data_IF_616474889764
#
_entry.id   IF_616474889764
#
_cell.length_a   1.000
_cell.length_b   1.000
_cell.length_c   1.000
_cell.angle_alpha   90.00
_cell.angle_beta   90.00
_cell.angle_gamma   90.00
#
_symmetry.space_group_name_H-M   'P 1'
#
loop_
_entity.id
_entity.type
_entity.pdbx_description
1 polymer ?
#
# COMPACT_ATOMS: atom_id res chain seq x y z
N UNK A 1 20.60 25.26 -11.67
CA UNK A 1 19.59 26.08 -11.87
C UNK A 1 18.50 25.97 -10.73
N UNK A 2 17.73 26.62 -10.52
CA UNK A 2 16.86 27.16 -8.89
C UNK A 2 15.54 26.59 -9.42
N UNK A 3 14.87 25.57 -8.37
CA UNK A 3 13.60 24.81 -8.44
C UNK A 3 12.87 26.40 -7.52
N UNK A 4 11.83 27.01 -7.61
CA UNK A 4 10.57 27.66 -6.72
C UNK A 4 9.51 26.80 -7.01
N UNK A 5 9.25 26.45 -5.96
CA UNK A 5 8.04 25.66 -4.97
C UNK A 5 6.81 26.14 -3.83
N UNK A 6 5.75 25.79 -4.54
CA UNK A 6 4.94 26.27 -3.63
C UNK A 6 4.85 25.32 -2.59
N UNK A 7 5.16 25.49 -1.08
CA UNK A 7 5.00 24.42 -0.29
C UNK A 7 3.49 23.89 0.21
N UNK A 8 3.58 22.89 0.27
CA UNK A 8 1.93 22.29 0.52
C UNK A 8 2.34 21.38 1.87
N UNK A 9 1.22 20.59 2.78
CA UNK A 9 0.92 20.43 3.73
C UNK A 9 1.27 18.61 3.36
N UNK A 10 0.76 18.80 1.97
CA UNK A 10 0.63 17.08 1.59
C UNK A 10 2.23 16.86 0.42
N UNK A 11 3.27 17.34 1.22
CA UNK A 11 5.03 17.16 0.85
C UNK A 11 5.15 16.14 0.11
N UNK A 12 4.21 15.39 -0.93
CA UNK A 12 4.35 14.32 -2.08
C UNK A 12 4.26 15.39 -2.92
N UNK A 13 3.33 16.55 -3.42
CA UNK A 13 3.42 17.62 -4.56
C UNK A 13 4.82 17.90 -4.32
N UNK A 14 5.57 18.11 -3.02
CA UNK A 14 6.82 19.08 -3.32
C UNK A 14 7.94 18.05 -3.48
N UNK A 15 8.01 16.53 -3.32
CA UNK A 15 9.14 15.36 -3.14
C UNK A 15 8.99 15.04 -4.85
N UNK A 16 7.84 15.23 -5.35
CA UNK A 16 7.96 14.40 -6.99
C UNK A 16 8.94 15.32 -7.75
N UNK A 17 8.31 16.63 -7.69
CA UNK A 17 8.53 17.39 -8.50
C UNK A 17 10.20 17.54 -8.47
N UNK A 18 10.90 17.97 -7.22
CA UNK A 18 11.95 17.83 -6.98
C UNK A 18 13.18 16.60 -7.23
N UNK A 19 12.84 15.70 -6.89
CA UNK A 19 13.26 14.06 -7.00
C UNK A 19 13.31 14.04 -8.67
N UNK A 20 12.79 14.78 -9.05
CA UNK A 20 12.64 13.81 -10.84
C UNK A 20 13.16 15.43 -11.52
N UNK A 21 13.65 16.45 -11.34
CA UNK A 21 13.85 17.34 -11.87
C UNK A 21 15.26 18.01 -11.61
N UNK A 22 15.17 17.25 -9.98
CA UNK A 22 16.71 17.02 -9.30
C UNK A 22 17.39 18.80 -9.60
N UNK A 23 16.69 19.70 -8.80
CA UNK A 23 17.82 21.27 -8.82
C UNK A 23 19.01 20.98 -8.12
N UNK A 24 19.51 21.99 -8.14
CA UNK A 24 20.87 22.33 -7.24
C UNK A 24 20.25 23.26 -6.33
N UNK A 25 18.83 23.94 -6.37
CA UNK A 25 18.56 24.83 -5.38
C UNK A 25 17.06 24.78 -5.29
N UNK A 26 16.42 24.66 -4.10
CA UNK A 26 15.06 24.75 -4.21
C UNK A 26 14.66 25.90 -3.05
N UNK A 27 13.61 27.18 -3.53
CA UNK A 27 13.14 27.78 -2.85
C UNK A 27 11.77 27.74 -2.53
N UNK A 28 11.26 27.22 -1.28
CA UNK A 28 9.76 27.17 -1.07
C UNK A 28 8.92 28.39 -0.98
N UNK A 29 7.92 28.72 -1.31
CA UNK A 29 7.03 29.88 -1.22
C UNK A 29 6.32 29.18 -0.27
N UNK A 30 5.99 29.79 0.84
CA UNK A 30 5.30 29.20 2.31
C UNK A 30 4.29 29.83 2.72
N UNK A 31 3.05 29.58 3.55
CA UNK A 31 2.47 30.67 4.38
C UNK A 31 2.80 30.33 5.75
N UNK A 32 3.23 32.12 6.20
CA UNK A 32 3.50 32.87 7.23
C UNK A 32 3.53 32.50 8.45
N UNK A 33 1.90 31.47 8.36
CA UNK A 33 1.03 31.02 9.27
C UNK A 33 1.59 30.14 9.42
N UNK A 34 2.52 28.69 8.82
CA UNK A 34 2.77 28.08 9.29
C UNK A 34 4.14 27.46 9.86
N UNK A 35 3.67 27.51 10.78
CA UNK A 35 4.76 27.66 12.23
C UNK A 35 5.34 25.27 12.84
N UNK A 36 4.69 24.53 12.18
CA UNK A 36 4.91 23.70 12.15
C UNK A 36 6.44 23.04 11.59
N UNK A 37 7.10 22.86 11.97
CA UNK A 37 8.32 22.31 11.43
C UNK A 37 8.77 21.07 11.01
N UNK A 38 7.62 20.08 11.37
CA UNK A 38 7.74 18.76 11.01
C UNK A 38 8.26 18.47 9.75
N UNK A 39 6.90 19.50 8.65
CA UNK A 39 7.07 18.91 7.28
C UNK A 39 8.08 19.02 6.56
N UNK A 40 8.97 20.41 7.34
CA UNK A 40 10.04 21.18 6.28
C UNK A 40 11.57 19.57 6.92
N UNK A 41 11.30 19.13 8.16
CA UNK A 41 12.22 18.41 8.73
C UNK A 41 11.85 17.20 7.92
N UNK A 42 10.78 16.58 7.30
CA UNK A 42 10.52 15.98 6.23
C UNK A 42 11.01 16.09 5.02
N UNK A 43 10.95 16.65 4.20
CA UNK A 43 11.44 17.07 3.61
C UNK A 43 13.27 16.88 3.17
N UNK A 44 13.37 17.92 4.13
CA UNK A 44 15.22 17.93 4.58
C UNK A 44 15.54 16.45 4.46
N UNK A 45 14.82 15.36 5.37
CA UNK A 45 15.43 14.14 5.60
C UNK A 45 15.07 13.15 4.23
N UNK A 46 14.78 13.55 3.44
CA UNK A 46 14.11 13.01 2.16
C UNK A 46 15.00 13.30 1.19
N UNK A 47 15.60 14.67 1.06
CA UNK A 47 16.49 15.28 0.07
C UNK A 47 18.14 14.63 0.53
N UNK A 48 17.91 14.70 1.85
CA UNK A 48 19.69 14.30 2.29
C UNK A 48 19.52 12.71 1.84
N UNK A 49 18.74 12.05 1.67
CA UNK A 49 19.04 10.63 1.64
C UNK A 49 19.01 10.61 -0.08
N UNK A 50 18.39 10.98 -1.37
CA UNK A 50 18.51 11.34 -2.41
C UNK A 50 18.68 12.63 -3.52
N UNK A 51 19.15 13.70 -2.95
CA UNK A 51 20.09 14.44 -3.07
C UNK A 51 20.94 15.61 -2.21
N UNK A 52 22.12 14.64 -2.31
CA UNK A 52 23.14 14.94 -0.80
C UNK A 52 23.38 16.26 -1.39
N UNK A 53 23.33 17.50 -0.54
CA UNK A 53 24.02 18.83 -1.05
C UNK A 53 23.35 20.09 -1.46
N UNK A 54 21.79 19.30 -2.09
CA UNK A 54 20.96 20.24 -2.71
C UNK A 54 20.57 21.35 -1.01
N UNK A 55 20.44 22.89 -1.75
CA UNK A 55 20.30 24.03 -1.13
C UNK A 55 18.61 24.22 -1.12
N UNK A 56 18.70 24.28 -0.17
CA UNK A 56 17.01 24.70 0.57
C UNK A 56 16.81 25.98 1.05
N UNK A 57 15.97 26.71 0.30
CA UNK A 57 15.94 28.05 1.17
C UNK A 57 14.17 28.40 1.06
N UNK A 58 13.84 29.06 2.42
CA UNK A 58 12.12 29.37 2.53
C UNK A 58 12.22 30.71 2.68
N UNK A 59 10.72 31.16 2.08
CA UNK A 59 10.24 32.52 1.42
C UNK A 59 9.17 32.61 2.52
N UNK A 60 8.81 32.96 3.38
CA UNK A 60 7.11 33.01 4.34
C UNK A 60 6.46 34.56 3.20
N UNK A 61 5.18 33.77 2.71
CA UNK A 61 4.29 35.02 2.51
C UNK A 61 3.07 35.15 2.98
N UNK A 62 1.81 36.21 2.79
CA UNK A 62 0.36 36.13 3.43
C UNK A 62 -0.13 35.14 2.09
N UNK A 63 -0.52 34.54 2.62
CA UNK A 63 -0.91 33.61 1.54
C UNK A 63 -2.74 34.39 1.12
N UNK A 64 -3.34 35.15 1.65
CA UNK A 64 -4.39 35.48 1.29
C UNK A 64 -3.97 36.99 0.45
N UNK A 65 -2.51 37.10 0.57
CA UNK A 65 -2.13 38.41 -0.43
C UNK A 65 -1.67 38.44 -1.95
N UNK A 66 -2.42 38.30 -2.68
CA UNK A 66 -1.67 38.09 -3.95
C UNK A 66 -0.10 38.61 -4.27
N UNK A 67 -0.42 40.44 -4.17
CA UNK A 67 0.82 40.68 -4.52
C UNK A 67 1.86 40.36 -3.82
N UNK A 68 1.83 40.40 -2.51
CA UNK A 68 3.18 39.34 -1.87
C UNK A 68 3.52 38.30 -2.27
N UNK A 69 2.90 37.85 -2.91
CA UNK A 69 3.35 36.28 -3.06
C UNK A 69 3.80 36.47 -4.36
N UNK A 70 3.36 37.36 -5.04
CA UNK A 70 3.79 37.91 -6.47
C UNK A 70 4.94 38.44 -6.50
N UNK A 71 5.03 39.52 -5.67
CA UNK A 71 6.17 40.09 -5.64
C UNK A 71 8.16 39.49 -5.15
N UNK A 72 7.24 38.80 -3.92
CA UNK A 72 8.72 37.76 -3.44
C UNK A 72 9.01 36.55 -4.46
N UNK A 73 7.73 36.02 -4.94
CA UNK A 73 7.97 35.00 -6.24
C UNK A 73 9.45 35.77 -7.32
N UNK A 74 8.76 36.65 -8.05
CA UNK A 74 9.34 37.42 -8.61
C UNK A 74 11.09 37.93 -8.35
N UNK A 75 10.84 38.65 -7.19
CA UNK A 75 12.10 38.41 -6.58
C UNK A 75 13.29 37.36 -6.48
N UNK A 76 12.89 36.39 -6.17
CA UNK A 76 13.28 35.02 -6.27
C UNK A 76 13.45 34.86 -7.82
N UNK A 77 12.89 35.01 -8.46
CA UNK A 77 13.41 35.15 -10.43
C UNK A 77 14.25 35.62 -10.75
N UNK A 78 14.54 37.04 -9.97
CA UNK A 78 15.14 38.07 -10.47
C UNK A 78 16.86 37.74 -9.14
N UNK A 79 16.13 37.39 -8.73
CA UNK A 79 17.48 36.78 -7.52
C UNK A 79 18.74 35.79 -8.19
N UNK A 80 18.22 35.08 -8.62
CA UNK A 80 18.73 33.58 -9.24
C UNK A 80 18.65 33.43 -10.79
N UNK A 81 18.04 34.09 -11.52
CA UNK A 81 17.84 34.57 -13.35
C UNK A 81 17.81 32.76 -14.12
N UNK A 82 18.37 32.00 -13.23
CA UNK A 82 18.24 30.19 -13.86
C UNK A 82 17.60 29.92 -12.65
N UNK A 83 15.78 30.00 -13.29
CA UNK A 83 14.75 29.19 -12.37
C UNK A 83 13.33 28.87 -13.21
N UNK A 84 13.36 27.54 -12.61
CA UNK A 84 12.00 27.13 -13.19
C UNK A 84 11.31 27.00 -11.98
N UNK A 85 9.68 27.00 -12.50
CA UNK A 85 9.12 27.01 -11.12
C UNK A 85 7.74 25.24 -11.15
N UNK A 86 7.83 25.35 -10.05
CA UNK A 86 6.05 23.86 -10.38
C UNK A 86 5.25 24.50 -9.08
N UNK A 87 3.94 24.12 -10.02
CA UNK A 87 3.16 25.06 -9.99
C UNK A 87 1.47 23.99 -8.97
N UNK A 88 2.48 22.74 -8.68
CA UNK A 88 1.41 21.27 -8.16
C UNK A 88 0.53 21.84 -6.80
N UNK A 89 2.17 22.50 -5.89
CA UNK A 89 1.41 22.38 -4.49
C UNK A 89 1.13 24.31 -3.81
N UNK A 90 1.08 24.38 -3.23
CA UNK A 90 0.18 25.70 -2.39
C UNK A 90 -1.05 25.81 -2.35
N UNK A 91 -1.77 26.71 -2.44
CA UNK A 91 -3.03 27.47 -2.49
C UNK A 91 -3.71 27.78 -4.02
N UNK A 92 -4.54 28.12 -4.00
CA UNK A 92 -5.21 28.35 -5.67
C UNK A 92 -4.40 29.76 -5.78
N UNK A 93 -4.59 30.96 -4.45
CA UNK A 93 -4.03 31.83 -4.74
C UNK A 93 -2.58 32.31 -4.92
N UNK A 94 -1.90 30.77 -4.50
CA UNK A 94 -0.49 30.95 -4.73
C UNK A 94 -0.53 30.26 -6.26
N UNK A 95 -0.57 29.93 -6.85
CA UNK A 95 -0.30 29.22 -8.31
C UNK A 95 -0.82 30.66 -8.95
N UNK A 96 -1.66 31.15 -8.94
CA UNK A 96 -2.06 32.40 -9.81
C UNK A 96 -1.46 32.98 -9.68
N UNK A 97 -0.42 33.56 -8.59
CA UNK A 97 0.81 34.70 -8.52
C UNK A 97 2.35 34.06 -8.85
N UNK A 98 1.92 32.99 -8.54
CA UNK A 98 3.06 32.06 -8.97
C UNK A 98 3.51 31.88 -10.49
N UNK A 99 2.19 31.53 -11.34
CA UNK A 99 1.92 31.52 -12.55
C UNK A 99 2.39 32.85 -13.49
N UNK A 100 1.50 34.36 -12.82
CA UNK A 100 1.99 35.50 -13.47
C UNK A 100 3.40 35.99 -13.00
N UNK A 101 4.29 35.59 -11.84
CA UNK A 101 5.36 35.17 -11.81
C UNK A 101 6.29 35.18 -12.58
N UNK A 102 5.77 34.18 -13.38
CA UNK A 102 6.67 33.27 -14.08
C UNK A 102 6.77 33.43 -15.49
N UNK A 103 4.91 34.10 -16.15
CA UNK A 103 5.61 34.83 -17.06
C UNK A 103 5.81 36.32 -17.43
N UNK A 104 5.76 36.78 -16.45
CA UNK A 104 6.70 37.90 -16.33
C UNK A 104 8.15 37.98 -15.94
N UNK A 105 8.29 36.61 -15.61
CA UNK A 105 9.90 36.62 -15.71
C UNK A 105 10.12 35.69 -16.63
N UNK A 106 9.43 35.12 -17.47
CA UNK A 106 10.21 34.25 -18.31
C UNK A 106 10.59 32.93 -18.34
N UNK A 107 10.16 32.27 -17.61
CA UNK A 107 10.87 31.43 -16.85
C UNK A 107 10.00 29.77 -17.35
N UNK A 108 10.50 28.68 -17.16
CA UNK A 108 9.86 27.33 -17.71
C UNK A 108 8.73 27.20 -16.36
N UNK A 109 7.88 26.98 -16.55
CA UNK A 109 6.69 26.60 -15.50
C UNK A 109 5.78 25.17 -15.39
N UNK A 110 5.96 23.91 -14.59
CA UNK A 110 5.76 22.57 -14.41
C UNK A 110 4.34 22.45 -13.94
N UNK A 111 3.91 21.29 -13.91
CA UNK A 111 2.48 21.15 -13.28
C UNK A 111 2.84 19.35 -12.97
N UNK A 112 3.10 18.93 -11.69
CA UNK A 112 3.13 17.38 -11.74
C UNK A 112 1.32 16.65 -11.13
N UNK A 113 1.49 16.00 -12.53
CA UNK A 113 0.21 14.96 -12.18
C UNK A 113 0.59 13.47 -11.40
N UNK A 114 0.14 13.78 -10.49
CA UNK A 114 0.91 12.71 -9.16
C UNK A 114 0.07 11.47 -9.93
N UNK A 115 -1.16 11.38 -9.98
CA UNK A 115 -1.69 10.50 -10.41
C UNK A 115 -1.26 9.36 -11.85
N UNK A 116 -0.98 10.68 -12.75
CA UNK A 116 -0.57 10.22 -14.14
C UNK A 116 1.15 9.65 -13.92
N UNK A 117 1.65 10.08 -12.68
CA UNK A 117 3.34 10.12 -12.40
C UNK A 117 3.96 10.22 -13.41
N UNK A 118 3.40 11.73 -14.36
CA UNK A 118 4.04 12.71 -15.11
C UNK A 118 4.15 14.11 -14.40
N UNK A 119 5.05 15.13 -15.19
CA UNK A 119 5.61 16.11 -15.00
C UNK A 119 5.21 16.74 -16.09
N UNK A 120 4.33 17.89 -16.31
CA UNK A 120 4.05 18.37 -17.95
C UNK A 120 4.50 20.43 -17.48
N UNK A 121 5.22 20.77 -18.61
CA UNK A 121 5.30 21.79 -18.88
C UNK A 121 3.91 22.80 -19.18
N UNK A 122 4.10 23.73 -18.41
CA UNK A 122 2.14 24.20 -18.77
C UNK A 122 2.00 25.32 -19.99
N UNK A 123 3.36 25.54 -21.04
CA UNK A 123 3.38 26.26 -21.84
C UNK A 123 3.41 25.78 -22.65
N UNK A 124 4.10 24.11 -23.16
CA UNK A 124 4.31 23.01 -24.08
C UNK A 124 3.94 21.98 -23.84
N UNK A 125 2.74 21.82 -24.55
CA UNK A 125 1.85 20.42 -24.15
C UNK A 125 2.54 19.24 -24.62
N UNK A 126 3.67 19.10 -25.32
CA UNK A 126 4.34 18.15 -26.22
C UNK A 126 5.28 17.80 -25.31
N UNK A 127 5.71 18.77 -24.17
CA UNK A 127 6.88 18.50 -22.84
C UNK A 127 6.61 17.42 -21.83
N UNK A 128 6.62 16.57 -21.47
CA UNK A 128 6.16 15.08 -20.62
C UNK A 128 7.34 14.57 -20.11
N UNK A 129 7.28 14.79 -18.99
CA UNK A 129 8.69 13.47 -18.28
C UNK A 129 7.89 12.47 -17.26
N UNK A 130 8.47 11.63 -17.00
CA UNK A 130 8.17 10.82 -16.05
C UNK A 130 8.53 11.02 -14.50
N UNK A 131 8.11 10.71 -13.56
CA UNK A 131 8.01 10.84 -12.40
C UNK A 131 8.79 9.97 -12.01
N UNK A 132 9.67 10.42 -10.67
CA UNK A 132 10.91 9.28 -9.84
C UNK A 132 9.66 8.13 -9.65
N UNK A 133 9.69 6.96 -9.23
CA UNK A 133 9.33 6.19 -8.27
C UNK A 133 9.57 6.00 -6.89
N UNK A 134 8.38 6.83 -6.21
CA UNK A 134 8.96 6.56 -4.52
C UNK A 134 8.89 5.06 -4.42
N UNK A 135 9.67 4.40 -2.84
CA UNK A 135 9.15 3.48 -2.39
C UNK A 135 8.20 3.94 -1.08
N UNK A 136 7.83 2.28 -0.50
CA UNK A 136 6.98 3.03 0.36
C UNK A 136 7.76 3.64 1.83
N UNK A 137 8.75 3.16 2.02
CA UNK A 137 9.67 4.13 3.41
C UNK A 137 9.59 5.80 2.85
N UNK A 138 10.16 6.12 1.25
CA UNK A 138 10.19 7.18 0.74
C UNK A 138 9.05 8.10 0.85
N UNK A 139 7.68 7.49 0.78
CA UNK A 139 6.53 7.82 1.00
C UNK A 139 6.12 8.43 2.53
N UNK A 140 6.54 7.30 3.41
CA UNK A 140 6.67 7.77 4.75
C UNK A 140 7.50 8.75 5.10
N UNK A 141 8.44 8.61 5.02
CA UNK A 141 9.83 9.72 5.39
C UNK A 141 9.27 10.91 5.10
N UNK A 142 8.60 10.86 3.78
CA UNK A 142 7.69 12.66 3.33
C UNK A 142 6.51 12.82 3.95
N UNK A 143 5.66 11.92 4.53
CA UNK A 143 4.55 11.65 5.19
C UNK A 143 4.67 12.85 6.83
N UNK A 144 6.32 11.99 7.32
CA UNK A 144 6.62 12.18 8.78
C UNK A 144 6.66 11.07 9.49
N UNK A 145 5.89 10.12 8.78
CA UNK A 145 5.35 8.55 9.22
C UNK A 145 7.09 7.96 8.91
N UNK A 146 6.91 6.23 10.10
CA UNK A 146 7.63 5.78 10.23
C UNK A 146 6.79 4.33 10.12
N UNK A 147 7.36 2.93 9.47
CA UNK A 147 7.02 1.81 9.58
C UNK A 147 7.99 1.83 11.09
N UNK A 148 6.86 1.09 12.14
CA UNK A 148 7.70 0.76 13.45
C UNK A 148 7.72 -1.28 13.48
N UNK A 149 7.31 -1.87 12.84
CA UNK A 149 7.59 -3.29 12.86
C UNK A 149 6.53 -3.95 11.41
N UNK A 150 6.56 -5.43 11.76
CA UNK A 150 5.28 -5.84 11.20
C UNK A 150 4.77 -6.86 11.72
N UNK A 151 3.75 -6.88 11.41
CA UNK A 151 2.53 -7.95 12.11
C UNK A 151 3.23 -9.59 11.50
N UNK A 152 3.57 -9.95 10.51
CA UNK A 152 3.88 -10.71 9.55
C UNK A 152 5.25 -10.68 9.04
N UNK A 153 5.82 -12.01 9.59
CA UNK A 153 7.22 -12.07 8.30
C UNK A 153 6.57 -11.99 7.02
N UNK A 154 7.31 -11.63 5.53
CA UNK A 154 6.92 -11.60 4.35
C UNK A 154 7.57 -13.18 4.10
N UNK A 155 6.69 -13.69 3.42
CA UNK A 155 6.92 -15.56 2.84
C UNK A 155 8.42 -15.12 2.30
N UNK A 156 9.45 -16.15 1.95
CA UNK A 156 10.41 -16.24 1.49
C UNK A 156 9.89 -16.36 -0.10
N UNK A 157 10.04 -16.15 -1.08
CA UNK A 157 9.86 -15.66 -2.23
C UNK A 157 9.50 -18.03 -3.06
N UNK A 158 10.68 -18.36 -2.25
CA UNK A 158 10.52 -19.74 -2.71
C UNK A 158 9.34 -20.41 -1.87
N UNK A 159 8.31 -19.72 -0.98
CA UNK A 159 7.57 -20.52 -0.65
C UNK A 159 5.94 -20.25 -1.35
N UNK A 160 6.67 -18.86 -2.24
CA UNK A 160 5.18 -18.51 -3.37
C UNK A 160 4.11 -19.60 -3.64
N UNK A 161 4.51 -20.59 -4.61
CA UNK A 161 4.14 -21.14 -5.00
C UNK A 161 3.05 -22.42 -3.86
N UNK A 162 3.98 -22.90 -3.08
CA UNK A 162 3.24 -23.51 -1.43
C UNK A 162 1.80 -22.71 -0.71
N UNK A 163 1.96 -21.69 -0.16
CA UNK A 163 1.26 -20.58 -0.32
C UNK A 163 0.47 -20.65 -1.00
N UNK A 164 0.04 -20.52 -2.28
CA UNK A 164 -0.44 -19.97 -3.55
C UNK A 164 -1.63 -21.32 -3.15
N UNK A 165 -1.29 -22.07 -3.85
CA UNK A 165 -1.46 -23.62 -3.53
C UNK A 165 -2.68 -23.76 -2.52
N UNK A 166 -1.94 -23.79 -1.08
CA UNK A 166 -2.67 -23.90 0.23
C UNK A 166 -4.05 -22.63 0.22
N UNK A 167 -3.83 -21.43 -0.02
CA UNK A 167 -4.62 -20.78 -0.33
C UNK A 167 -6.02 -20.76 -1.11
N UNK A 168 -5.73 -21.18 -2.72
CA UNK A 168 -7.18 -22.28 -3.15
C UNK A 168 -7.87 -23.27 -2.31
N UNK A 169 -6.52 -23.59 -1.68
CA UNK A 169 -7.45 -25.29 -1.47
C UNK A 169 -8.07 -24.46 -0.26
N UNK A 170 -7.82 -23.37 0.54
CA UNK A 170 -8.35 -23.13 2.47
C UNK A 170 -9.48 -22.62 1.65
N UNK A 171 -9.53 -21.32 0.17
CA UNK A 171 -10.56 -20.49 -0.07
C UNK A 171 -11.95 -21.44 -0.51
N UNK A 172 -11.68 -22.62 -1.20
CA UNK A 172 -12.60 -23.81 -1.69
C UNK A 172 -13.13 -23.85 -0.59
N UNK A 173 -13.37 -24.26 1.20
CA UNK A 173 -13.62 -24.89 2.34
C UNK A 173 -13.17 -23.79 3.35
N UNK A 174 -13.50 -22.61 3.28
CA UNK A 174 -13.26 -21.64 4.57
C UNK A 174 -13.85 -21.95 6.17
N UNK A 175 -14.90 -23.45 6.22
CA UNK A 175 -15.67 -23.66 6.56
C UNK A 175 -14.35 -24.67 7.42
N UNK A 176 -13.75 -25.20 6.98
CA UNK A 176 -13.18 -26.95 7.02
C UNK A 176 -11.79 -26.58 7.76
N UNK A 177 -11.50 -24.98 7.12
CA UNK A 177 -10.19 -23.81 7.51
C UNK A 177 -10.38 -23.66 9.27
N UNK A 178 -11.94 -22.88 9.14
CA UNK A 178 -12.02 -22.11 10.28
C UNK A 178 -11.54 -23.33 11.77
N UNK A 179 -12.54 -24.75 11.07
CA UNK A 179 -12.36 -25.71 11.94
C UNK A 179 -10.99 -26.05 12.42
N UNK A 180 -9.82 -26.36 11.68
CA UNK A 180 -8.52 -26.71 11.42
C UNK A 180 -7.95 -25.60 12.32
N UNK A 181 -8.20 -24.69 11.86
CA UNK A 181 -7.30 -23.12 12.45
C UNK A 181 -7.79 -22.95 14.10
N UNK A 182 -9.24 -23.22 14.36
CA UNK A 182 -9.71 -22.85 15.63
C UNK A 182 -8.82 -23.77 16.73
N UNK A 183 -8.96 -25.75 15.81
CA UNK A 183 -8.22 -26.73 16.84
C UNK A 183 -6.99 -25.72 16.83
N UNK A 184 -5.86 -26.07 16.00
CA UNK A 184 -4.39 -25.33 16.31
C UNK A 184 -4.34 -24.25 17.04
N UNK A 185 -5.26 -23.56 17.13
CA UNK A 185 -4.85 -22.15 18.25
C UNK A 185 -5.37 -22.57 19.98
N UNK A 186 -6.27 -23.15 19.83
CA UNK A 186 -6.77 -23.87 21.12
C UNK A 186 -5.91 -24.66 21.71
N UNK A 187 -4.85 -25.81 20.67
CA UNK A 187 -4.23 -26.57 21.22
C UNK A 187 -2.62 -26.01 21.50
N UNK A 188 -2.19 -25.08 20.61
CA UNK A 188 -0.81 -24.43 20.76
C UNK A 188 -0.94 -23.00 21.71
N UNK A 189 -2.46 -23.09 22.30
CA UNK A 189 -2.11 -22.12 23.78
C UNK A 189 -1.48 -22.69 24.73
N UNK A 190 -1.86 -23.82 24.62
CA UNK A 190 -1.30 -24.83 26.16
C UNK A 190 -0.08 -25.67 25.58
N UNK A 191 0.65 -25.44 24.78
CA UNK A 191 1.23 -26.13 24.57
C UNK A 191 2.48 -25.62 24.68
N UNK A 192 4.06 -26.00 25.27
CA UNK A 192 5.51 -25.36 24.97
C UNK A 192 5.87 -25.15 23.84
N UNK A 193 6.29 -24.38 23.51
CA UNK A 193 7.55 -23.55 22.52
C UNK A 193 8.10 -24.47 21.61
N UNK A 194 8.07 -24.82 20.78
CA UNK A 194 8.20 -26.22 19.35
C UNK A 194 7.28 -26.22 18.19
N UNK A 195 8.72 -26.85 17.43
CA UNK A 195 8.07 -27.30 16.22
C UNK A 195 7.35 -28.99 16.09
N UNK A 196 7.38 -29.64 16.55
CA UNK A 196 6.07 -30.32 17.15
C UNK A 196 5.05 -30.59 17.61
N UNK A 197 4.68 -31.02 16.89
CA UNK A 197 3.01 -31.10 17.20
C UNK A 197 2.27 -31.91 17.91
N UNK A 198 1.42 -32.77 18.78
CA UNK A 198 1.15 -33.50 19.68
C UNK A 198 -0.21 -33.24 19.88
N UNK A 199 -1.48 -33.81 19.77
CA UNK A 199 -2.58 -33.15 21.22
C UNK A 199 -3.29 -34.81 20.64
N UNK A 200 -4.48 -34.59 21.24
CA UNK A 200 -6.26 -35.46 21.34
C UNK A 200 -6.47 -35.18 19.52
N UNK A 201 -6.98 -35.90 19.13
CA UNK A 201 -8.05 -35.02 18.08
C UNK A 201 -9.18 -34.66 18.22
N UNK A 202 -9.68 -35.01 19.04
CA UNK A 202 -10.57 -33.84 19.65
C UNK A 202 -10.17 -33.12 20.89
N UNK A 203 -9.87 -31.78 20.72
CA UNK A 203 -9.26 -31.49 21.93
C UNK A 203 -10.51 -30.34 22.59
N UNK A 204 -10.49 -30.39 23.97
CA UNK A 204 -11.46 -29.97 24.97
C UNK A 204 -10.80 -28.51 25.28
N UNK A 205 -11.34 -27.52 25.49
CA UNK A 205 -11.03 -26.15 25.47
C UNK A 205 -11.14 -26.06 27.49
N UNK A 206 -10.64 -25.26 27.74
CA UNK A 206 -11.00 -24.66 29.36
C UNK A 206 -12.66 -24.54 29.90
N UNK A 207 -12.69 -23.93 28.75
CA UNK A 207 -14.59 -23.21 28.52
C UNK A 207 -15.35 -24.33 28.30
N UNK A 208 -15.08 -25.49 28.14
CA UNK A 208 -15.75 -26.67 27.64
C UNK A 208 -15.89 -27.05 25.67
N UNK A 209 -15.17 -25.66 25.30
CA UNK A 209 -15.57 -26.01 23.66
C UNK A 209 -14.37 -27.25 23.31
N UNK A 210 -15.27 -27.86 22.28
CA UNK A 210 -15.00 -29.13 21.57
C UNK A 210 -14.31 -28.48 20.52
N UNK A 211 -12.62 -28.74 20.04
CA UNK A 211 -12.33 -28.76 18.52
C UNK A 211 -11.54 -30.05 18.02
N UNK A 212 -12.03 -29.93 16.46
CA UNK A 212 -11.44 -30.72 16.05
C UNK A 212 -11.19 -30.28 14.73
N UNK A 213 -9.33 -30.95 14.02
CA UNK A 213 -9.01 -30.06 12.96
C UNK A 213 -9.70 -30.82 11.98
N UNK A 214 -9.80 -30.69 10.81
CA UNK A 214 -10.05 -31.53 9.49
C UNK A 214 -9.18 -32.13 9.33
N UNK A 215 -9.31 -33.49 8.05
CA UNK A 215 -7.82 -34.26 8.11
C UNK A 215 -7.42 -34.19 6.78
N UNK A 216 -7.95 -33.16 6.00
CA UNK A 216 -8.19 -33.30 4.51
C UNK A 216 -7.19 -32.13 4.68
N UNK A 217 -7.66 -31.48 5.45
CA UNK A 217 -6.81 -29.74 5.54
C UNK A 217 -5.40 -30.67 6.17
N UNK A 218 -5.56 -31.15 7.04
CA UNK A 218 -3.83 -31.19 7.66
C UNK A 218 -2.88 -31.85 6.48
N UNK A 219 -3.62 -32.98 5.79
CA UNK A 219 -2.67 -33.55 4.47
C UNK A 219 -2.87 -32.76 3.49
N UNK A 220 -3.13 -31.12 3.30
CA UNK A 220 -3.40 -30.60 2.07
C UNK A 220 -1.92 -29.97 2.69
N UNK A 221 -1.60 -29.41 4.24
CA UNK A 221 -0.57 -28.82 4.99
C UNK A 221 0.79 -29.76 4.77
N UNK A 222 0.46 -30.66 4.86
CA UNK A 222 1.94 -32.04 4.56
C UNK A 222 2.09 -31.62 2.75
N UNK A 223 1.20 -31.66 2.12
CA UNK A 223 0.90 -32.22 0.70
C UNK A 223 1.89 -30.68 -0.26
N UNK A 224 1.39 -29.44 0.60
CA UNK A 224 2.40 -28.35 0.13
C UNK A 224 3.06 -27.92 1.10
N UNK A 225 3.90 -28.41 2.52
CA UNK A 225 5.54 -28.41 2.61
C UNK A 225 5.22 -27.78 3.57
N UNK A 226 4.57 -27.14 4.58
CA UNK A 226 4.07 -26.94 5.89
C UNK A 226 4.07 -27.78 7.04
N UNK A 227 4.02 -28.40 6.85
CA UNK A 227 3.94 -29.95 7.83
C UNK A 227 4.94 -31.14 7.55
N UNK A 228 5.39 -32.02 8.29
CA UNK A 228 6.04 -33.27 7.91
C UNK A 228 5.41 -34.31 8.83
N UNK A 229 6.11 -35.61 8.64
CA UNK A 229 5.94 -36.72 9.60
C UNK A 229 4.26 -36.36 10.23
N UNK A 230 2.73 -35.88 9.54
CA UNK A 230 1.36 -36.18 10.19
C UNK A 230 1.24 -37.77 9.88
N UNK A 231 0.88 -37.69 11.65
CA UNK A 231 0.16 -39.18 11.51
C UNK A 231 -0.97 -39.03 12.64
N UNK A 232 -2.50 -40.09 12.14
CA UNK A 232 -3.73 -39.44 12.57
C UNK A 232 -4.14 -40.75 12.90
N UNK A 233 -4.43 -40.81 13.82
CA UNK A 233 -5.36 -41.63 14.54
C UNK A 233 -6.95 -41.46 15.00
N UNK A 234 -7.87 -42.09 15.26
CA UNK A 234 -8.99 -42.44 15.75
C UNK A 234 -8.93 -41.08 17.26
N UNK A 235 -7.89 -40.77 17.88
CA UNK A 235 -7.93 -40.57 19.51
C UNK A 235 -6.44 -38.98 19.31
N UNK A 236 -5.64 -39.29 17.88
CA UNK A 236 -4.32 -38.47 18.39
C UNK A 236 -4.14 -37.99 17.08
N UNK A 237 -3.57 -36.92 16.53
CA UNK A 237 -3.04 -36.55 16.01
C UNK A 237 -1.49 -35.79 16.48
N UNK A 238 -0.50 -35.67 15.40
CA UNK A 238 1.03 -35.69 15.52
C UNK A 238 1.37 -34.92 14.19
N UNK A 239 2.13 -34.11 14.43
CA UNK A 239 3.30 -33.78 12.99
C UNK A 239 3.93 -33.32 13.63
N UNK A 240 5.27 -32.71 12.70
CA UNK A 240 6.22 -31.41 12.71
C UNK A 240 5.74 -30.45 12.23
N UNK A 241 5.95 -29.24 12.20
CA UNK A 241 6.08 -27.74 11.72
C UNK A 241 7.34 -27.86 10.46
N UNK A 242 7.60 -27.59 9.62
CA UNK A 242 9.17 -27.70 8.80
C UNK A 242 9.66 -26.39 9.02
N UNK A 243 9.02 -24.98 9.34
CA UNK A 243 9.86 -23.78 9.91
C UNK A 243 8.50 -22.98 10.70
N UNK A 244 9.29 -22.09 11.72
CA UNK A 244 8.64 -21.20 12.66
C UNK A 244 7.45 -20.80 12.19
N UNK A 245 7.21 -19.64 10.84
CA UNK A 245 6.80 -19.10 10.19
C UNK A 245 5.43 -20.39 9.76
N UNK A 246 5.86 -21.38 9.40
CA UNK A 246 4.36 -22.47 9.23
C UNK A 246 3.52 -22.70 10.28
N UNK A 247 3.69 -22.57 11.39
CA UNK A 247 3.47 -22.61 12.77
C UNK A 247 1.79 -21.21 12.73
N UNK A 248 3.27 -20.46 12.25
CA UNK A 248 1.66 -18.61 12.37
C UNK A 248 1.15 -19.03 11.44
N UNK A 249 1.14 -19.45 10.09
CA UNK A 249 0.51 -19.47 9.10
C UNK A 249 -1.13 -20.50 9.12
N UNK A 250 -0.86 -21.11 10.13
CA UNK A 250 -1.64 -22.27 10.33
C UNK A 250 -2.18 -22.56 12.12
N UNK A 251 -2.23 -21.16 12.32
CA UNK A 251 -2.53 -20.38 13.28
C UNK A 251 -3.38 -19.24 13.12
N UNK A 252 -3.58 -18.82 12.15
CA UNK A 252 -3.31 -17.03 12.00
C UNK A 252 -4.67 -17.24 10.79
N UNK A 253 -6.24 -17.21 11.18
CA UNK A 253 -6.90 -17.47 10.28
C UNK A 253 -7.04 -16.03 9.17
N UNK A 254 -7.01 -15.10 8.93
CA UNK A 254 -7.15 -14.52 7.73
C UNK A 254 -5.52 -13.86 7.40
N UNK A 255 -4.37 -14.63 7.49
CA UNK A 255 -3.22 -14.67 7.13
C UNK A 255 -3.32 -14.86 5.52
N UNK A 256 -4.00 -15.74 5.58
CA UNK A 256 -4.17 -16.61 4.29
C UNK A 256 -4.20 -15.46 3.32
N UNK A 257 -5.71 -14.53 3.00
CA UNK A 257 -6.02 -13.73 2.17
C UNK A 257 -4.82 -12.99 1.96
N UNK A 258 -4.47 -12.14 3.13
CA UNK A 258 -3.22 -11.40 3.26
C UNK A 258 -1.95 -11.55 2.22
N UNK A 259 -1.36 -12.56 2.80
CA UNK A 259 -0.35 -13.78 1.93
C UNK A 259 -1.10 -13.93 0.74
N UNK A 260 -2.11 -14.28 -0.26
CA UNK A 260 -2.42 -14.27 -1.22
C UNK A 260 -2.16 -13.23 -2.15
N UNK A 261 -2.85 -11.84 -1.31
CA UNK A 261 -2.62 -10.34 -1.80
C UNK A 261 -1.60 -10.08 -2.32
N UNK A 262 -0.49 -9.94 -1.21
CA UNK A 262 0.86 -9.68 -1.47
C UNK A 262 1.82 -10.62 -2.35
N UNK A 263 1.40 -11.84 -2.02
CA UNK A 263 2.10 -12.48 -3.64
C UNK A 263 1.45 -12.24 -4.86
N UNK A 264 0.11 -12.22 -4.96
CA UNK A 264 -0.28 -11.77 -6.23
C UNK A 264 0.71 -10.40 -6.76
N UNK A 265 0.77 -9.61 -5.43
CA UNK A 265 1.30 -8.24 -6.02
C UNK A 265 2.67 -8.05 -6.44
N UNK A 266 2.89 -8.88 -5.60
CA UNK A 266 5.02 -8.74 -5.83
C UNK A 266 5.50 -9.68 -7.28
N UNK A 267 4.40 -10.70 -7.41
CA UNK A 267 4.09 -11.38 -9.09
C UNK A 267 3.83 -10.66 -9.90
N UNK A 268 2.95 -9.31 -10.12
CA UNK A 268 2.29 -8.86 -11.33
C UNK A 268 3.69 -7.94 -11.86
N UNK A 269 4.72 -7.37 -10.56
CA UNK A 269 6.26 -6.63 -11.08
C UNK A 269 5.60 -5.40 -11.39
N UNK A 270 4.42 -4.84 -11.50
CA UNK A 270 4.06 -3.66 -11.71
C UNK A 270 4.22 -2.70 -10.70
N UNK A 271 4.13 -2.96 -9.29
CA UNK A 271 4.46 -1.76 -8.00
C UNK A 271 5.90 -1.93 -7.84
N UNK A 272 5.79 -0.43 -7.26
CA UNK A 272 7.37 -0.45 -7.52
C UNK A 272 8.03 -0.78 -5.91
N UNK A 273 6.48 -0.84 -4.86
CA UNK A 273 6.94 -1.53 -3.82
C UNK A 273 6.08 -2.49 -3.37
N UNK A 274 5.71 -3.51 -2.56
CA UNK A 274 5.11 -4.21 -1.43
C UNK A 274 5.23 -4.71 0.21
N UNK A 275 4.44 -4.08 0.66
CA UNK A 275 5.03 -4.66 2.47
C UNK A 275 3.46 -5.74 2.52
N UNK A 276 3.57 -6.38 3.51
CA UNK A 276 2.99 -7.14 4.04
C UNK A 276 2.69 -7.22 5.71
N UNK A 277 1.57 -7.03 6.07
CA UNK A 277 1.41 -6.52 7.72
C UNK A 277 2.00 -5.68 8.04
N UNK A 278 2.32 -4.19 7.33
CA UNK A 278 2.83 -3.13 7.95
C UNK A 278 2.03 -2.62 9.33
N UNK A 279 3.11 -1.96 10.43
CA UNK A 279 2.84 -1.09 11.10
C UNK A 279 3.22 0.11 11.12
N UNK A 280 2.34 1.50 10.95
CA UNK A 280 2.54 2.58 11.08
C UNK A 280 2.67 3.46 12.28
N UNK A 281 3.70 4.45 12.68
CA UNK A 281 3.61 5.09 13.19
C UNK A 281 3.73 6.57 12.88
N UNK A 282 2.52 7.33 12.62
CA UNK A 282 1.95 8.28 12.60
C UNK A 282 2.73 9.76 12.57
N UNK A 283 3.56 9.59 13.60
CA UNK A 283 4.48 11.20 13.83
C UNK A 283 5.83 10.92 14.81
N UNK A 284 6.37 10.34 13.69
CA UNK A 284 8.11 9.62 13.93
C UNK A 284 9.18 10.89 13.92
N UNK A 285 8.27 12.20 14.49
CA UNK A 285 9.03 13.51 14.88
C UNK A 285 8.49 13.42 16.67
N UNK A 286 7.65 12.42 16.98
CA UNK A 286 7.19 12.43 18.34
C UNK A 286 8.07 10.99 19.21
N UNK A 287 8.43 11.70 20.28
CA UNK A 287 9.41 10.35 21.37
C UNK A 287 8.45 9.34 21.53
N UNK A 288 6.65 9.41 21.58
CA UNK A 288 5.99 8.59 21.41
C UNK A 288 5.97 8.00 20.51
N UNK A 289 6.48 6.08 20.91
CA UNK A 289 6.26 5.43 19.71
C UNK A 289 4.78 4.76 20.30
N UNK A 290 3.95 5.68 19.41
CA UNK A 290 2.39 5.37 19.28
C UNK A 290 2.62 3.90 18.39
N UNK A 291 1.56 2.68 19.21
CA UNK A 291 0.80 1.84 18.37
C UNK A 291 0.08 1.84 17.64
N UNK A 292 0.73 1.98 16.37
CA UNK A 292 0.29 2.89 14.95
C UNK A 292 -0.79 1.40 14.72
N UNK A 293 -1.91 1.87 13.06
CA UNK A 293 -2.97 0.72 12.96
C UNK A 293 -1.92 0.22 12.13
N UNK A 294 -2.26 -1.72 11.95
CA UNK A 294 -2.04 -2.41 11.64
C UNK A 294 -2.63 -2.12 9.90
N UNK A 295 -2.07 -2.36 8.99
CA UNK A 295 -2.14 -2.67 7.45
C UNK A 295 -1.62 -3.81 7.09
N UNK A 296 -2.88 -4.62 6.16
CA UNK A 296 -2.87 -6.27 6.26
C UNK A 296 -1.68 -5.92 4.63
N UNK A 297 -1.90 -5.44 3.96
CA UNK A 297 -1.43 -5.36 2.81
C UNK A 297 -1.30 -3.59 2.01
N UNK A 298 0.30 -3.31 2.11
CA UNK A 298 0.74 -1.91 1.19
C UNK A 298 0.86 -2.11 -0.06
N UNK A 299 0.78 -1.45 -1.36
CA UNK A 299 1.51 -1.39 -2.53
C UNK A 299 1.86 -0.04 -2.81
N UNK A 300 2.37 0.17 -3.84
CA UNK A 300 3.32 1.96 -4.22
C UNK A 300 2.75 1.30 -6.12
N UNK A 301 1.63 2.42 -6.13
CA UNK A 301 1.55 2.27 -7.92
C UNK A 301 2.08 3.76 -7.93
N UNK A 302 2.82 4.25 -8.99
CA UNK A 302 3.17 5.55 -9.19
C UNK A 302 3.00 6.67 -7.92
N UNK A 303 4.20 6.20 -7.27
CA UNK A 303 3.95 7.24 -5.91
C UNK A 303 3.19 7.21 -5.27
N UNK A 304 1.77 6.48 -5.15
CA UNK A 304 0.58 6.23 -4.69
C UNK A 304 0.70 5.28 -3.77
N UNK A 305 0.52 5.39 -2.48
CA UNK A 305 0.37 4.20 -2.02
C UNK A 305 -1.57 3.62 -1.76
N UNK A 306 -1.44 2.24 -2.24
CA UNK A 306 -2.73 1.61 -2.18
C UNK A 306 -3.06 1.14 -0.68
N UNK A 307 -3.65 0.88 0.19
CA UNK A 307 -3.87 0.03 1.18
C UNK A 307 -4.75 -0.77 1.53
N UNK A 308 -4.40 -2.40 1.26
CA UNK A 308 -5.09 -3.17 1.17
C UNK A 308 -6.36 -3.56 2.28
N UNK A 309 -7.37 -3.88 3.14
CA UNK A 309 -7.47 -4.50 4.20
C UNK A 309 -7.91 -5.78 3.77
N UNK A 310 -7.87 -7.18 4.06
CA UNK A 310 -8.08 -8.37 3.77
C UNK A 310 -8.86 -8.86 4.74
N UNK A 311 -10.01 -9.66 4.66
CA UNK A 311 -11.19 -10.10 5.17
C UNK A 311 -11.53 -11.20 4.88
N UNK A 312 -11.25 -12.59 5.91
CA UNK A 312 -11.92 -13.85 5.10
C UNK A 312 -13.51 -14.13 6.06
N UNK A 313 -14.12 -13.00 6.18
CA UNK A 313 -15.25 -12.90 6.74
C UNK A 313 -15.84 -11.66 6.13
N UNK A 314 -17.66 -11.60 6.04
CA UNK A 314 -18.43 -10.04 5.94
C UNK A 314 -17.78 -9.04 6.37
N UNK A 315 -17.52 -8.19 5.39
CA UNK A 315 -17.45 -6.58 5.53
C UNK A 315 -17.88 -5.83 6.43
N UNK A 316 -17.97 -5.08 7.32
CA UNK A 316 -18.90 -4.25 8.07
C UNK A 316 -18.86 -2.91 7.84
N UNK A 317 -19.06 -2.21 8.17
CA UNK A 317 -19.07 -0.87 8.81
C UNK A 317 -17.61 -0.12 9.20
N UNK A 318 -17.56 -1.17 10.57
CA UNK A 318 -16.34 -0.39 11.19
C UNK A 318 -14.92 -0.81 10.40
N UNK A 319 -15.04 -1.71 9.18
CA UNK A 319 -13.68 -2.10 8.33
C UNK A 319 -13.73 -0.82 7.03
N UNK A 320 -14.95 -0.47 7.26
CA UNK A 320 -14.95 0.69 5.69
C UNK A 320 -14.63 2.12 6.96
N UNK A 321 -14.96 2.30 8.19
CA UNK A 321 -14.79 3.21 8.81
C UNK A 321 -12.99 3.49 9.01
N UNK A 322 -12.14 2.13 9.02
CA UNK A 322 -11.61 2.46 9.56
C UNK A 322 -10.49 2.81 8.60
N UNK A 323 -10.60 2.02 6.75
CA UNK A 323 -10.17 2.66 6.07
C UNK A 323 -9.95 4.03 5.85
N UNK A 324 -11.10 4.40 5.82
CA UNK A 324 -11.39 5.71 5.25
C UNK A 324 -10.58 6.67 6.75
N UNK A 325 -10.59 6.33 7.73
CA UNK A 325 -9.51 7.21 8.85
C UNK A 325 -7.98 7.09 8.48
N UNK A 326 -7.86 5.95 8.04
CA UNK A 326 -6.15 5.85 7.14
C UNK A 326 -5.94 7.09 5.93
N UNK A 327 -6.79 6.76 5.17
CA UNK A 327 -7.04 7.74 3.49
C UNK A 327 -6.58 9.05 4.41
N UNK A 328 -7.60 9.44 5.47
CA UNK A 328 -8.11 10.89 5.97
C UNK A 328 -6.27 11.37 6.22
N UNK A 329 -5.67 10.19 6.99
CA UNK A 329 -4.12 10.63 7.60
C UNK A 329 -3.25 10.56 6.65
N UNK A 330 -3.16 9.73 5.59
CA UNK A 330 -2.21 10.21 4.16
C UNK A 330 -2.46 10.91 3.40
N UNK A 331 -3.57 11.79 2.98
CA UNK A 331 -4.28 12.75 1.86
C UNK A 331 -4.80 12.08 1.02
N UNK A 332 -5.13 12.93 -0.15
CA UNK A 332 -6.03 12.96 -1.06
C UNK A 332 -5.51 11.96 -1.96
N UNK A 333 -4.26 11.88 -2.03
CA UNK A 333 -3.13 11.15 -3.01
C UNK A 333 -3.18 9.27 -3.34
N UNK A 334 -3.91 9.10 -1.70
CA UNK A 334 -3.61 7.88 -0.90
C UNK A 334 -5.47 7.30 -1.54
N UNK A 335 -5.05 6.07 -2.11
CA UNK A 335 -5.90 4.58 -2.46
C UNK A 335 -6.22 3.46 -1.57
N UNK A 336 -7.55 3.47 -1.54
CA UNK A 336 -7.51 2.21 -0.53
C UNK A 336 -9.04 0.99 -0.75
N UNK A 337 -8.48 -0.10 -1.15
CA UNK A 337 -9.14 -1.31 -1.11
C UNK A 337 -9.64 -2.29 -0.53
N UNK A 338 -10.20 -2.76 -0.33
CA UNK A 338 -10.74 -3.88 0.37
C UNK A 338 -11.11 -5.27 -0.20
N UNK A 339 -10.04 -6.03 0.48
CA UNK A 339 -10.46 -7.56 -0.45
C UNK A 339 -11.24 -8.64 0.49
N UNK A 340 -12.51 -9.00 0.27
CA UNK A 340 -13.27 -9.74 0.97
C UNK A 340 -13.03 -11.50 0.23
N UNK A 341 -12.92 -12.35 0.39
CA UNK A 341 -13.67 -13.87 0.21
C UNK A 341 -14.47 -14.33 1.23
N UNK A 342 -16.14 -14.45 0.98
CA UNK A 342 -16.87 -15.23 1.76
C UNK A 342 -16.95 -16.55 0.72
N UNK A 343 -18.09 -17.06 1.28
CA UNK A 343 -18.72 -18.36 1.02
C UNK A 343 -20.18 -17.94 0.01
N UNK A 344 -20.44 -16.55 0.07
CA UNK A 344 -21.74 -16.01 -0.99
C UNK A 344 -21.11 -15.06 -2.30
N UNK A 345 -19.39 -14.90 -1.94
CA UNK A 345 -19.20 -15.06 -3.37
C UNK A 345 -18.65 -15.79 -3.97
N UNK A 346 -18.45 -17.12 -3.33
CA UNK A 346 -18.15 -18.31 -4.65
C UNK A 346 -19.19 -19.25 -5.42
N UNK A 347 -20.13 -19.18 -4.42
CA UNK A 347 -21.45 -19.02 -5.44
C UNK A 347 -21.42 -18.40 -6.42
N UNK A 348 -21.77 -16.94 -6.30
CA UNK A 348 -22.36 -15.84 -7.54
C UNK A 348 -20.98 -16.14 -8.53
N UNK A 349 -19.80 -16.37 -8.21
CA UNK A 349 -18.52 -17.27 -8.87
C UNK A 349 -18.61 -18.45 -9.66
N UNK A 350 -19.50 -19.33 -9.11
CA UNK A 350 -19.58 -20.44 -9.64
C UNK A 350 -20.90 -20.31 -10.27
N UNK A 351 -21.79 -19.38 -9.91
CA UNK A 351 -22.67 -19.36 -11.04
C UNK A 351 -22.60 -18.30 -12.22
N UNK A 352 -21.53 -17.42 -12.35
CA UNK A 352 -21.37 -16.47 -13.68
C UNK A 352 -20.02 -17.68 -14.18
N UNK A 353 -19.12 -18.81 -13.55
CA UNK A 353 -18.43 -19.37 -14.65
C UNK A 353 -19.61 -20.68 -15.34
N UNK A 354 -20.79 -20.60 -14.91
CA UNK A 354 -21.58 -22.04 -15.18
C UNK A 354 -22.81 -21.50 -16.13
N UNK A 355 -22.63 -19.68 -16.10
CA UNK A 355 -23.28 -18.93 -17.05
C UNK A 355 -22.50 -18.60 -18.47
N UNK A 356 -21.15 -18.69 -18.58
CA UNK A 356 -20.07 -18.46 -19.42
C UNK A 356 -20.23 -19.53 -20.17
N UNK A 357 -20.07 -20.90 -19.48
CA UNK A 357 -19.76 -22.44 -20.06
C UNK A 357 -21.49 -22.50 -20.95
N UNK A 358 -22.21 -22.43 -20.38
CA UNK A 358 -23.83 -22.61 -21.13
C UNK A 358 -23.49 -21.76 -21.81
N UNK A 359 -23.40 -20.46 -22.86
CA UNK A 359 -22.89 -19.53 -23.56
C UNK A 359 -22.76 -20.80 -24.97
N UNK A 360 -23.95 -20.95 -25.56
CA UNK A 360 -23.26 -21.53 -27.33
C UNK A 360 -22.70 -20.64 -27.77
N UNK A 361 -21.75 -21.48 -28.52
CA UNK A 361 -21.17 -20.93 -29.53
C UNK A 361 -22.31 -21.01 -30.71
N UNK A 362 -22.71 -19.61 -31.01
CA UNK A 362 -24.19 -19.93 -32.25
C UNK A 362 -23.46 -18.98 -33.34
N UNK A 363 -23.42 -19.85 -33.97
CA UNK A 363 -23.20 -18.80 -36.06
C UNK A 363 -22.26 -18.02 -35.98
N UNK A 364 -21.23 -18.50 -36.16
CA UNK A 364 -20.49 -18.28 -37.70
C UNK A 364 -20.95 -19.58 -39.13
N UNK A 365 -21.95 -19.33 -39.24
CA UNK A 365 -22.29 -19.61 -40.81
C UNK A 365 -23.57 -19.26 -41.41
N UNK A 366 -23.35 -17.86 -42.41
CA UNK A 366 -24.50 -18.27 -43.30
C UNK A 366 -24.55 -16.46 -44.00
N UNK A 367 -23.57 -16.31 -44.62
CA UNK A 367 -23.27 -15.09 -45.69
C UNK A 367 -22.81 -15.56 -46.72
N UNK A 368 -22.85 -16.51 -47.72
CA UNK A 368 -22.96 -16.38 -49.02
C UNK A 368 -24.22 -17.07 -50.06
N UNK A 369 -24.68 -16.26 -50.86
CA UNK A 369 -24.94 -16.77 -51.74
C UNK A 369 -26.63 -15.66 -51.00
N UNK A 370 -26.82 -15.01 -52.20
CA UNK A 370 -28.27 -14.08 -53.40
C UNK A 370 -27.21 -12.76 -54.22
N UNK A 371 -26.95 -13.66 -54.99
CA UNK A 371 -26.74 -13.04 -56.57
C UNK A 371 -27.98 -12.76 -57.33
N UNK A 372 -28.93 -11.69 -57.09
CA UNK A 372 -29.61 -10.67 -58.68
C UNK A 372 -29.71 -10.24 -58.71
#
# INVERSE_FOLDING_TARGET
MTLIEFFDKDTIKNILSVLTIKPDRIVYIYDSAVTDNKYFAALKKCFKKHLPGIKLEKIPVDINNVRDIYGKTYDVIKKYGDCDMELTGGSELMMIAGHKAGLDGHIRMYYTDIAAGKIMDIDDPDFTMDTVRLTLDDFMDAKGAQFVGESHREPDEKNYDSILNMCHYIFKDLRNWSYTCGYLQAVNSVMEYGLNFSANMTFIHKDGRKYRPNPGMLEAFEKNGFIKNLSMSNNRVSFTYLYPEAKTYMTTYGLWLEMFVFISAKRLGKFSDVKLGAMIDWDAYDDIRAAGNEIDVIIMENSIPVFISCKLRGISTPDINELYIQKKRLGEATTNALVEITEKLKLAQQATEEMFISSPDDDEDSLDNVSE
#
